data_IF_453827310058
#
_entry.id   IF_453827310058
#
_cell.length_a   1.000
_cell.length_b   1.000
_cell.length_c   1.000
_cell.angle_alpha   90.00
_cell.angle_beta   90.00
_cell.angle_gamma   90.00
#
_symmetry.space_group_name_H-M   'P 1'
#
loop_
_entity.id
_entity.type
_entity.pdbx_description
1 polymer ?
#
# COMPACT_ATOMS: atom_id res chain seq x y z
N UNK A 1 31.90 -4.70 2.61
CA UNK A 1 31.14 -5.19 3.49
C UNK A 1 30.04 -5.57 2.84
N UNK A 2 28.37 -4.72 3.14
CA UNK A 2 27.01 -5.67 2.41
C UNK A 2 27.11 -5.19 0.44
N UNK A 3 27.13 -4.02 0.27
CA UNK A 3 27.79 -3.59 -0.91
C UNK A 3 28.82 -4.51 -2.09
N UNK A 4 29.71 -4.50 -1.48
CA UNK A 4 30.68 -5.23 -1.79
C UNK A 4 30.55 -7.14 -2.12
N UNK A 5 30.11 -7.51 -0.86
CA UNK A 5 29.28 -8.70 -1.30
C UNK A 5 28.43 -9.03 -2.48
N UNK A 6 27.42 -8.19 -1.89
CA UNK A 6 26.72 -7.91 -3.69
C UNK A 6 27.15 -7.51 -4.79
N UNK A 7 28.21 -7.34 -4.74
CA UNK A 7 28.86 -6.76 -6.04
C UNK A 7 29.05 -8.06 -6.44
N UNK A 8 29.90 -8.78 -5.70
CA UNK A 8 30.89 -10.03 -6.13
C UNK A 8 29.44 -11.26 -6.15
N UNK A 9 28.59 -11.22 -5.66
CA UNK A 9 27.50 -12.11 -5.37
C UNK A 9 26.82 -12.21 -7.10
N UNK A 10 26.23 -10.94 -7.88
CA UNK A 10 25.68 -10.63 -8.47
C UNK A 10 26.54 -10.29 -10.26
N UNK A 11 27.80 -10.20 -9.29
CA UNK A 11 28.89 -9.74 -10.37
C UNK A 11 29.01 -8.65 -11.16
N UNK A 12 27.98 -7.32 -10.29
CA UNK A 12 27.69 -6.25 -10.63
C UNK A 12 28.56 -4.99 -10.71
N UNK A 13 28.01 -3.99 -10.54
CA UNK A 13 29.16 -2.69 -10.13
C UNK A 13 27.61 -1.89 -9.31
N UNK A 14 27.35 -2.24 -8.11
CA UNK A 14 25.77 -1.69 -7.72
C UNK A 14 26.22 -0.44 -6.92
N UNK A 15 25.84 0.72 -7.24
CA UNK A 15 25.54 2.25 -6.42
C UNK A 15 24.25 2.10 -6.03
N UNK A 16 24.61 2.95 -4.94
CA UNK A 16 23.01 3.69 -3.89
C UNK A 16 22.61 4.33 -5.06
N UNK A 17 21.86 4.60 -5.18
CA UNK A 17 20.68 6.15 -5.61
C UNK A 17 19.99 6.97 -4.64
N UNK A 18 19.40 6.20 -3.68
CA UNK A 18 18.79 7.19 -2.18
C UNK A 18 18.36 5.78 -1.27
N UNK A 19 18.17 6.49 0.07
CA UNK A 19 18.10 5.94 1.03
C UNK A 19 16.40 6.30 1.59
N UNK A 20 15.56 5.70 1.32
CA UNK A 20 14.35 6.35 1.51
C UNK A 20 13.56 5.28 2.81
N UNK A 21 12.90 5.87 4.37
CA UNK A 21 12.27 5.84 4.79
C UNK A 21 13.18 4.62 5.72
N UNK A 22 14.34 4.54 5.73
CA UNK A 22 15.33 3.14 5.93
C UNK A 22 15.63 2.11 5.28
N UNK A 23 15.02 2.28 4.21
CA UNK A 23 15.02 1.23 3.23
C UNK A 23 16.30 1.88 2.05
N UNK A 24 17.21 1.23 1.57
CA UNK A 24 18.74 1.71 0.71
C UNK A 24 17.99 1.02 -0.45
N UNK A 25 18.23 1.72 -1.69
CA UNK A 25 18.24 1.49 -3.36
C UNK A 25 19.67 1.34 -3.69
N UNK A 26 19.82 0.62 -4.79
CA UNK A 26 21.08 -0.04 -5.38
C UNK A 26 20.83 -0.09 -6.85
N UNK A 27 21.65 0.32 -7.69
CA UNK A 27 20.81 0.02 -9.40
C UNK A 27 22.68 -0.29 -9.79
N UNK A 28 22.70 -1.63 -10.51
CA UNK A 28 23.88 -1.73 -11.66
C UNK A 28 23.63 -2.38 -12.60
N UNK A 29 24.94 -2.86 -13.13
CA UNK A 29 24.66 -3.83 -14.40
C UNK A 29 25.01 -5.17 -13.91
N UNK A 30 24.64 -6.31 -14.01
CA UNK A 30 24.96 -7.70 -13.42
C UNK A 30 25.33 -8.40 -14.96
N UNK A 31 26.82 -8.94 -15.35
CA UNK A 31 27.26 -9.34 -15.71
C UNK A 31 26.59 -11.10 -15.60
N UNK A 32 26.19 -11.59 -13.84
CA UNK A 32 25.46 -12.88 -13.76
C UNK A 32 24.02 -12.86 -14.36
N UNK A 33 23.25 -11.65 -14.63
CA UNK A 33 22.01 -11.58 -14.71
C UNK A 33 21.86 -11.51 -16.41
N UNK A 34 23.53 -10.61 -17.30
CA UNK A 34 23.19 -9.99 -18.07
C UNK A 34 22.14 -8.75 -18.30
N UNK A 35 21.87 -7.87 -17.37
CA UNK A 35 20.59 -7.44 -17.06
C UNK A 35 21.24 -5.96 -16.12
N UNK A 36 20.74 -4.67 -16.20
CA UNK A 36 20.50 -4.14 -14.89
C UNK A 36 19.87 -4.29 -13.52
N UNK A 37 20.25 -3.84 -12.71
CA UNK A 37 19.59 -4.58 -11.44
C UNK A 37 19.17 -3.40 -11.10
N UNK A 38 18.14 -3.65 -9.57
CA UNK A 38 17.58 -2.59 -8.91
C UNK A 38 17.20 -3.57 -7.72
N UNK A 39 17.92 -3.17 -6.36
CA UNK A 39 17.77 -4.00 -5.46
C UNK A 39 17.71 -2.90 -4.23
N UNK A 40 16.68 -3.53 -3.90
CA UNK A 40 15.92 -3.04 -2.40
C UNK A 40 17.12 -3.65 -1.34
N UNK A 41 16.87 -3.38 -0.30
CA UNK A 41 17.39 -3.46 0.95
C UNK A 41 16.37 -2.99 1.97
N UNK A 42 16.19 -4.16 2.81
CA UNK A 42 15.11 -4.02 3.97
C UNK A 42 15.88 -4.30 4.67
N UNK A 43 15.24 -3.32 6.31
CA UNK A 43 15.36 -3.70 7.77
C UNK A 43 14.05 -4.80 8.54
N UNK A 44 13.33 -4.49 7.97
CA UNK A 44 11.89 -4.75 8.62
C UNK A 44 11.85 -6.36 7.27
N UNK A 45 11.60 -7.47 8.13
CA UNK A 45 11.36 -8.74 7.54
C UNK A 45 10.05 -8.92 6.55
N UNK A 46 8.70 -8.08 7.31
CA UNK A 46 7.45 -8.08 6.35
C UNK A 46 7.83 -7.17 5.26
N UNK A 47 8.45 -6.58 5.30
CA UNK A 47 8.69 -5.98 4.11
C UNK A 47 9.18 -6.14 3.09
N UNK A 48 10.56 -7.03 3.24
CA UNK A 48 10.85 -7.96 2.37
C UNK A 48 10.07 -8.97 2.18
N UNK A 49 9.54 -9.76 3.00
CA UNK A 49 8.49 -10.80 2.23
C UNK A 49 7.56 -10.78 1.36
N UNK A 50 6.90 -9.46 1.87
CA UNK A 50 5.86 -8.63 1.02
C UNK A 50 6.37 -8.10 -0.37
N UNK A 51 7.59 -7.66 -0.79
CA UNK A 51 8.17 -7.14 -1.92
C UNK A 51 8.23 -8.59 -2.27
N UNK A 52 8.73 -9.82 -2.30
CA UNK A 52 9.76 -10.80 -2.67
C UNK A 52 8.52 -11.66 -3.08
N UNK A 53 7.55 -12.06 -1.70
CA UNK A 53 6.18 -12.88 -2.67
C UNK A 53 5.20 -12.63 -3.65
N UNK A 54 4.90 -11.04 -3.43
CA UNK A 54 4.23 -10.21 -4.77
C UNK A 54 4.77 -10.33 -5.81
N UNK A 55 6.10 -10.00 -5.77
CA UNK A 55 7.14 -9.78 -6.81
C UNK A 55 7.27 -11.30 -7.76
N UNK A 56 7.23 -12.01 -7.18
CA UNK A 56 7.64 -13.49 -7.75
C UNK A 56 6.03 -14.21 -8.54
N UNK A 57 4.74 -13.68 -8.00
CA UNK A 57 3.69 -13.87 -8.60
C UNK A 57 3.19 -13.04 -9.73
N UNK A 58 3.35 -11.54 -9.00
CA UNK A 58 2.89 -10.45 -10.21
C UNK A 58 3.55 -10.39 -11.23
N UNK A 59 5.14 -10.20 -11.07
CA UNK A 59 6.24 -9.62 -12.31
C UNK A 59 7.25 -10.96 -12.22
N UNK A 60 7.33 -12.36 -12.68
CA UNK A 60 7.84 -13.27 -12.69
C UNK A 60 9.18 -13.15 -13.32
N UNK A 61 8.91 -11.90 -14.53
CA UNK A 61 10.11 -11.95 -15.19
C UNK A 61 10.74 -10.35 -14.63
N UNK A 62 10.49 -9.91 -13.60
CA UNK A 62 11.14 -8.63 -12.81
C UNK A 62 11.93 -9.44 -11.67
N UNK A 63 11.30 -10.25 -10.99
CA UNK A 63 12.12 -11.26 -9.92
C UNK A 63 13.31 -11.53 -10.40
N UNK A 64 13.99 -11.52 -9.60
CA UNK A 64 15.57 -12.18 -10.28
C UNK A 64 15.84 -12.95 -8.58
N UNK A 65 16.29 -12.28 -7.59
CA UNK A 65 16.42 -13.22 -6.73
C UNK A 65 16.08 -12.28 -5.24
N UNK A 66 16.89 -13.17 -4.16
CA UNK A 66 16.50 -12.31 -2.93
C UNK A 66 17.80 -13.34 -1.81
N UNK A 67 18.06 -11.82 -1.23
CA UNK A 67 19.30 -12.71 -0.36
C UNK A 67 19.34 -11.74 1.15
N UNK A 68 19.35 -12.90 2.33
CA UNK A 68 19.53 -12.88 3.56
C UNK A 68 21.14 -12.67 3.97
N UNK A 69 21.44 -11.39 4.26
CA UNK A 69 23.25 -10.92 4.57
C UNK A 69 23.05 -10.49 5.76
N UNK A 70 23.53 -11.11 7.06
CA UNK A 70 23.53 -9.97 7.89
C UNK A 70 21.56 -9.76 8.52
N UNK A 71 21.77 -8.82 9.16
CA UNK A 71 20.72 -8.07 9.40
C UNK A 71 19.88 -7.54 8.15
N UNK A 72 20.08 -7.51 6.91
CA UNK A 72 19.78 -7.47 6.07
C UNK A 72 19.39 -8.39 4.90
N UNK A 73 17.87 -7.44 4.32
CA UNK A 73 17.07 -8.38 3.62
C UNK A 73 16.93 -7.75 2.56
N UNK A 74 17.51 -8.63 1.01
CA UNK A 74 17.92 -7.97 -0.17
C UNK A 74 16.66 -8.65 -0.57
N UNK A 75 16.28 -7.76 -1.75
CA UNK A 75 15.16 -8.42 -3.22
C UNK A 75 15.70 -7.46 -4.51
N UNK A 76 16.32 -8.54 -5.64
CA UNK A 76 16.62 -7.73 -6.73
C UNK A 76 15.92 -8.57 -7.65
N UNK A 77 15.54 -7.09 -8.54
CA UNK A 77 14.41 -6.63 -9.69
C UNK A 77 15.41 -6.63 -10.72
N UNK A 78 14.95 -6.75 -11.97
CA UNK A 78 15.48 -6.50 -13.47
C UNK A 78 14.87 -5.27 -13.35
N UNK A 79 15.78 -3.99 -13.35
CA UNK A 79 15.59 -2.55 -13.65
C UNK A 79 15.21 -2.82 -15.11
N UNK A 80 13.78 -2.10 -15.14
CA UNK A 80 12.85 -1.45 -16.48
C UNK A 80 12.90 -0.33 -17.00
N UNK A 81 12.90 0.14 -18.00
CA UNK A 81 13.22 1.91 -18.31
C UNK A 81 11.39 1.95 -18.05
N UNK A 82 10.99 2.00 -17.27
CA UNK A 82 9.15 2.35 -16.84
C UNK A 82 9.40 4.38 -17.06
N UNK A 83 7.95 4.56 -17.33
CA UNK A 83 7.85 5.97 -17.36
C UNK A 83 6.62 5.84 -16.34
N UNK A 84 6.99 7.29 -15.12
CA UNK A 84 6.44 7.52 -14.29
C UNK A 84 4.87 7.85 -15.06
N UNK A 85 4.00 8.38 -13.64
CA UNK A 85 2.80 9.06 -14.24
C UNK A 85 2.08 10.38 -13.70
N UNK A 86 3.26 10.51 -12.80
CA UNK A 86 2.91 11.71 -12.24
C UNK A 86 2.43 13.10 -12.31
N UNK A 87 2.37 13.69 -13.42
CA UNK A 87 2.06 14.95 -14.42
C UNK A 87 0.67 13.99 -15.12
N UNK A 88 0.38 12.76 -14.75
CA UNK A 88 -0.94 12.67 -15.63
C UNK A 88 -2.54 13.08 -14.76
N UNK A 89 -3.14 14.00 -15.42
CA UNK A 89 -4.09 14.26 -14.79
C UNK A 89 -5.17 13.29 -15.37
N UNK A 90 -5.89 13.03 -13.68
CA UNK A 90 -6.62 11.75 -13.71
C UNK A 90 -8.20 12.28 -14.39
N UNK A 91 -8.60 11.54 -15.34
CA UNK A 91 -9.87 11.64 -15.76
C UNK A 91 -10.85 10.80 -15.51
N UNK A 92 -11.78 10.27 -15.68
CA UNK A 92 -12.45 9.34 -16.00
C UNK A 92 -12.40 7.60 -16.25
N UNK A 93 -11.56 8.06 -17.85
CA UNK A 93 -10.95 6.80 -18.43
C UNK A 93 -9.93 6.41 -17.55
N UNK A 94 -8.89 7.42 -16.91
CA UNK A 94 -7.67 7.14 -15.80
C UNK A 94 -8.12 6.51 -14.73
N UNK A 95 -9.31 7.14 -14.13
CA UNK A 95 -9.65 6.13 -13.37
C UNK A 95 -10.11 4.78 -13.33
N UNK A 96 -10.68 4.65 -14.31
CA UNK A 96 -11.37 3.40 -14.70
C UNK A 96 -9.95 2.43 -15.56
N UNK A 97 -9.07 3.27 -15.71
CA UNK A 97 -7.47 1.91 -16.17
C UNK A 97 -7.24 1.58 -14.68
N UNK A 98 -6.86 2.51 -13.40
CA UNK A 98 -6.59 2.36 -12.71
C UNK A 98 -6.86 1.13 -11.60
N UNK A 99 -8.66 1.32 -11.75
CA UNK A 99 -9.41 0.15 -11.17
C UNK A 99 -9.25 -1.26 -11.25
N UNK A 100 -9.65 -0.57 -12.76
CA UNK A 100 -8.73 -2.27 -13.42
C UNK A 100 -7.54 -2.99 -13.17
N UNK A 101 -6.46 -1.84 -13.11
CA UNK A 101 -4.98 -2.60 -12.93
C UNK A 101 -5.02 -3.04 -11.33
N UNK A 102 -6.03 -2.57 -10.59
CA UNK A 102 -5.65 -3.04 -9.05
C UNK A 102 -6.27 -4.31 -9.31
N UNK A 103 -7.95 -4.32 -9.62
CA UNK A 103 -8.61 -5.52 -9.49
C UNK A 103 -7.68 -6.63 -10.46
N UNK A 104 -6.81 -6.44 -11.70
CA UNK A 104 -6.22 -7.54 -11.89
C UNK A 104 -5.17 -7.82 -10.69
N UNK A 105 -4.06 -7.40 -10.15
CA UNK A 105 -3.49 -7.04 -9.22
C UNK A 105 -3.83 -8.78 -8.06
N UNK A 106 -5.33 -7.69 -7.22
CA UNK A 106 -6.04 -8.50 -6.39
C UNK A 106 -6.48 -9.94 -7.06
N UNK A 107 -6.68 -9.87 -8.07
CA UNK A 107 -7.09 -11.37 -8.94
C UNK A 107 -6.35 -12.18 -8.90
N UNK A 108 -4.76 -11.84 -9.72
CA UNK A 108 -3.58 -12.64 -9.80
C UNK A 108 -2.93 -13.14 -8.26
N UNK A 109 -2.80 -12.46 -7.61
CA UNK A 109 -1.88 -12.37 -6.16
C UNK A 109 -2.64 -13.14 -4.97
N UNK A 110 -3.74 -12.79 -5.00
CA UNK A 110 -4.49 -13.56 -3.99
C UNK A 110 -5.27 -15.25 -3.80
N UNK A 111 -4.19 -15.41 -2.91
CA UNK A 111 -4.68 -17.16 -2.50
C UNK A 111 -3.06 -17.26 -3.16
N UNK A 112 -2.09 -16.89 -3.52
CA UNK A 112 -1.23 -17.10 -4.22
C UNK A 112 0.25 -16.59 -3.35
N UNK A 113 -0.05 -15.79 -2.80
CA UNK A 113 1.34 -15.35 -1.85
C UNK A 113 0.70 -14.77 -0.26
N UNK A 114 2.43 -15.39 0.38
CA UNK A 114 2.18 -15.15 1.86
C UNK A 114 2.67 -14.35 2.18
N UNK A 115 1.95 -13.16 2.85
CA UNK A 115 2.13 -11.77 3.36
C UNK A 115 1.71 -11.74 4.73
N UNK A 116 1.57 -10.85 5.18
CA UNK A 116 1.13 -10.72 6.31
C UNK A 116 -0.05 -10.65 6.96
N UNK A 117 -1.15 -10.84 7.60
CA UNK A 117 -2.25 -10.62 8.09
C UNK A 117 -2.48 -10.29 9.46
N UNK A 118 -2.93 -9.22 9.90
CA UNK A 118 -3.44 -9.51 11.00
C UNK A 118 -4.63 -9.52 11.81
N UNK A 119 -4.78 -10.80 12.76
CA UNK A 119 -5.44 -11.86 13.12
C UNK A 119 -6.19 -11.03 14.03
N UNK A 120 -5.52 -10.31 14.37
CA UNK A 120 -6.82 -9.26 15.78
C UNK A 120 -8.00 -8.59 15.38
N UNK A 121 -9.00 -9.03 16.00
CA UNK A 121 -10.21 -7.98 16.17
C UNK A 121 -10.01 -6.84 15.62
N UNK A 122 -10.87 -5.94 14.87
CA UNK A 122 -10.62 -4.61 13.99
C UNK A 122 -10.68 -3.88 15.18
N UNK A 123 -11.28 -3.67 16.28
CA UNK A 123 -11.80 -2.66 17.06
C UNK A 123 -10.27 -2.45 18.15
N UNK A 124 -9.83 -4.24 18.39
CA UNK A 124 -8.34 -4.20 19.35
C UNK A 124 -7.25 -3.70 18.25
N UNK A 125 -7.11 -3.98 16.97
CA UNK A 125 -5.95 -2.79 16.01
C UNK A 125 -6.46 -1.52 15.87
N UNK A 126 -7.32 -0.78 15.75
CA UNK A 126 -7.53 0.81 16.14
C UNK A 126 -7.35 1.22 17.64
N UNK A 127 -7.77 0.09 18.54
CA UNK A 127 -7.45 0.97 19.60
C UNK A 127 -5.72 0.77 20.23
N UNK A 128 -4.93 -0.01 20.20
CA UNK A 128 -3.72 -0.44 19.71
C UNK A 128 -2.97 0.65 19.06
N UNK A 129 -3.09 0.89 18.18
CA UNK A 129 -2.56 1.94 17.26
C UNK A 129 -3.05 3.95 17.92
N UNK A 130 -4.46 4.19 18.13
CA UNK A 130 -4.31 5.23 19.08
C UNK A 130 -3.67 5.01 20.10
N UNK A 131 -3.68 4.04 21.03
CA UNK A 131 -2.61 3.90 22.09
C UNK A 131 -1.26 4.60 21.87
N UNK A 132 -0.57 4.15 20.79
CA UNK A 132 0.56 4.62 20.19
C UNK A 132 0.37 6.00 20.04
N UNK A 133 -0.11 6.68 20.01
CA UNK A 133 -0.65 8.12 19.18
C UNK A 133 -1.00 9.22 20.47
N UNK A 134 -1.40 8.54 21.67
CA UNK A 134 -1.38 9.09 22.83
C UNK A 134 -1.35 10.39 23.08
N UNK A 135 -0.14 10.67 22.90
CA UNK A 135 1.04 11.90 23.21
C UNK A 135 1.46 12.77 21.70
N UNK A 136 0.58 12.50 20.84
CA UNK A 136 1.26 13.08 19.47
C UNK A 136 -0.30 14.29 19.64
N UNK A 137 0.04 15.14 18.66
CA UNK A 137 -0.64 16.15 18.22
C UNK A 137 -2.18 15.95 17.43
N UNK A 138 -2.17 14.49 17.48
CA UNK A 138 -3.27 13.74 16.93
C UNK A 138 -4.36 13.21 17.81
N UNK A 139 -3.85 13.10 19.00
CA UNK A 139 -4.81 12.78 20.30
C UNK A 139 -5.76 13.11 20.55
N UNK A 140 -6.42 14.21 20.34
CA UNK A 140 -7.43 14.93 20.59
C UNK A 140 -8.28 14.15 19.55
N UNK A 141 -8.18 14.51 18.23
CA UNK A 141 -8.87 13.96 17.15
C UNK A 141 -9.37 12.23 17.00
N UNK A 142 -8.70 11.45 17.43
CA UNK A 142 -8.37 10.03 17.51
C UNK A 142 -9.04 9.77 18.63
N UNK A 143 -9.14 10.23 20.18
CA UNK A 143 -9.92 10.46 20.90
C UNK A 143 -11.74 10.73 20.72
N UNK A 144 -11.69 11.34 19.64
CA UNK A 144 -13.22 12.09 19.57
C UNK A 144 -13.85 11.11 18.45
N UNK A 145 -12.89 10.46 17.77
CA UNK A 145 -13.11 9.75 16.59
C UNK A 145 -13.61 7.78 17.44
N UNK A 146 -12.65 7.82 18.46
CA UNK A 146 -12.77 6.71 18.93
C UNK A 146 -14.01 6.12 19.74
N UNK A 147 -14.92 7.45 20.03
CA UNK A 147 -16.11 8.10 20.84
C UNK A 147 -17.33 7.55 20.05
N UNK A 148 -17.05 8.12 19.17
CA UNK A 148 -18.21 8.51 18.27
C UNK A 148 -18.44 6.82 17.50
N UNK A 149 -17.21 6.02 17.24
CA UNK A 149 -17.49 4.98 16.59
C UNK A 149 -17.31 3.86 17.94
N UNK A 150 -17.57 4.21 18.95
CA UNK A 150 -17.25 2.91 20.07
C UNK A 150 -18.67 2.52 19.81
N UNK A 151 -19.99 2.43 19.42
CA UNK A 151 -21.01 1.66 19.14
C UNK A 151 -20.94 0.82 17.89
N UNK A 152 -20.15 1.34 17.17
CA UNK A 152 -19.91 0.86 15.91
C UNK A 152 -18.89 -0.69 15.63
N UNK A 153 -18.04 -0.53 16.78
CA UNK A 153 -17.22 -1.98 16.71
C UNK A 153 -17.39 -3.11 16.60
N UNK A 154 -18.35 -3.35 17.61
CA UNK A 154 -19.05 -5.10 17.36
C UNK A 154 -19.37 -5.29 16.13
N UNK A 155 -20.30 -4.24 15.76
CA UNK A 155 -20.69 -5.18 14.04
C UNK A 155 -19.58 -4.88 12.99
N UNK A 156 -19.34 -3.40 13.23
CA UNK A 156 -17.66 -3.21 11.86
C UNK A 156 -17.06 -4.68 12.30
N UNK A 157 -15.99 -5.46 13.19
CA UNK A 157 -15.66 -6.17 13.49
C UNK A 157 -16.08 -7.72 12.83
N UNK A 158 -17.40 -8.10 12.59
CA UNK A 158 -17.99 -8.72 12.41
C UNK A 158 -18.61 -8.80 10.72
N UNK A 159 -18.52 -7.89 10.39
CA UNK A 159 -18.48 -7.64 8.76
C UNK A 159 -17.36 -7.83 8.05
N UNK A 160 -16.27 -7.35 8.60
CA UNK A 160 -15.18 -7.26 8.81
C UNK A 160 -15.02 -8.59 8.59
N UNK A 161 -14.69 -8.95 9.15
CA UNK A 161 -13.99 -11.30 9.25
C UNK A 161 -15.37 -11.53 7.94
N UNK A 162 -16.48 -11.13 7.71
CA UNK A 162 -17.40 -12.08 6.67
C UNK A 162 -16.90 -11.70 5.47
N UNK A 163 -16.43 -10.40 5.11
CA UNK A 163 -16.25 -9.92 3.92
C UNK A 163 -14.76 -10.86 3.23
N UNK A 164 -14.46 -10.81 2.03
CA UNK A 164 -13.64 -11.41 1.39
C UNK A 164 -12.02 -10.73 1.62
N UNK A 165 -10.98 -11.52 1.55
CA UNK A 165 -10.09 -10.86 2.21
C UNK A 165 -9.13 -11.30 0.86
N UNK A 166 -8.05 -10.33 0.26
CA UNK A 166 -7.77 -10.18 -0.86
C UNK A 166 -5.97 -9.43 -0.49
N UNK A 167 -5.12 -9.87 -1.43
CA UNK A 167 -3.91 -9.81 -0.92
C UNK A 167 -3.59 -8.16 -1.50
N UNK A 168 -3.89 -7.74 -0.04
CA UNK A 168 -3.39 -5.44 -0.55
C UNK A 168 -2.31 -4.73 -0.93
N UNK A 169 -2.07 -4.31 -1.82
CA UNK A 169 -0.84 -3.43 -2.36
C UNK A 169 -0.80 -2.50 -1.20
N UNK A 170 -1.47 -1.97 -0.43
CA UNK A 170 -1.25 -1.49 0.71
C UNK A 170 -0.43 -0.19 0.69
N UNK A 171 -0.23 0.22 -0.53
CA UNK A 171 0.18 1.45 -1.05
C UNK A 171 -0.09 2.21 -2.04
N UNK A 172 -1.13 1.70 -2.72
CA UNK A 172 -1.69 1.74 -3.97
C UNK A 172 -1.78 3.44 -4.31
N UNK A 173 -1.46 4.02 -4.93
CA UNK A 173 -1.16 5.39 -5.71
C UNK A 173 -0.59 5.51 -7.22
N UNK A 174 -0.78 6.97 -7.58
CA UNK A 174 -0.28 6.90 -8.93
C UNK A 174 1.09 7.00 -8.78
N UNK A 175 2.16 7.56 -8.01
CA UNK A 175 3.26 6.84 -8.15
C UNK A 175 4.09 5.89 -8.31
N UNK A 176 3.27 4.63 -7.62
CA UNK A 176 3.63 3.41 -7.82
C UNK A 176 2.59 2.45 -8.83
N UNK A 177 2.48 3.58 -10.00
CA UNK A 177 1.65 2.96 -11.24
C UNK A 177 2.65 3.87 -12.27
N UNK A 178 3.21 2.58 -12.89
CA UNK A 178 4.40 2.89 -13.75
C UNK A 178 3.84 2.27 -15.40
N UNK A 179 4.32 3.10 -16.03
CA UNK A 179 3.90 2.22 -18.15
C UNK A 179 4.91 2.07 -18.25
N UNK A 180 4.71 0.85 -18.58
CA UNK A 180 5.83 -0.32 -19.42
C UNK A 180 4.99 -0.86 -20.52
N UNK A 181 6.36 -0.36 -21.55
CA UNK A 181 6.06 -0.96 -22.93
C UNK A 181 4.16 -0.61 -23.35
N UNK A 182 3.64 0.63 -23.10
CA UNK A 182 2.40 0.89 -23.16
C UNK A 182 1.06 0.25 -22.21
N UNK A 183 1.63 -0.91 -21.78
CA UNK A 183 0.96 -0.71 -20.17
C UNK A 183 1.07 -0.28 -19.40
N UNK A 184 0.29 -0.32 -17.55
CA UNK A 184 0.21 0.27 -16.70
C UNK A 184 0.48 -1.25 -15.71
N UNK A 185 1.44 -0.59 -14.83
CA UNK A 185 2.33 -1.75 -13.71
C UNK A 185 2.58 -1.11 -12.97
N UNK A 186 1.91 -2.26 -12.14
CA UNK A 186 1.95 -1.74 -10.05
C UNK A 186 3.77 -2.22 -10.19
N UNK A 187 4.15 -1.52 -8.84
CA UNK A 187 5.50 -1.71 -8.26
C UNK A 187 5.61 -1.32 -7.07
N UNK A 188 6.21 -1.65 -6.42
CA UNK A 188 6.48 -1.64 -4.59
C UNK A 188 5.75 -2.35 -3.63
N UNK A 189 5.64 -3.46 -3.20
CA UNK A 189 4.88 -3.84 -2.98
C UNK A 189 5.55 -4.72 -1.13
N UNK A 190 5.79 -3.65 -0.77
CA UNK A 190 6.92 -3.79 0.53
C UNK A 190 5.59 -3.86 1.31
N UNK A 191 4.74 -3.33 1.37
CA UNK A 191 3.49 -2.92 2.45
C UNK A 191 2.39 -3.98 2.02
N UNK A 192 2.05 -4.74 0.71
CA UNK A 192 1.51 -5.50 0.88
C UNK A 192 0.86 -6.57 2.14
N UNK A 193 -0.36 -7.10 2.30
CA UNK A 193 -0.65 -7.54 3.22
C UNK A 193 -2.00 -8.22 3.37
N UNK A 194 -2.54 -8.97 3.75
CA UNK A 194 -3.65 -9.39 4.02
C UNK A 194 -4.81 -8.66 4.42
N UNK A 195 -6.47 -8.23 3.71
CA UNK A 195 -6.82 -7.39 4.44
C UNK A 195 -8.22 -7.11 2.96
N UNK A 196 -9.43 -6.54 3.40
CA UNK A 196 -10.75 -6.53 2.59
C UNK A 196 -10.04 -5.27 1.65
N UNK A 197 -10.84 -5.79 0.18
CA UNK A 197 -10.52 -4.33 -0.83
C UNK A 197 -10.50 -2.92 -0.82
N UNK A 198 -11.40 -2.48 -0.08
CA UNK A 198 -11.64 -1.04 0.53
C UNK A 198 -10.40 -0.16 1.01
N UNK A 199 -9.72 -0.66 2.25
CA UNK A 199 -8.21 -0.55 1.97
C UNK A 199 -7.64 0.17 1.24
N UNK A 200 -7.30 -0.53 0.51
CA UNK A 200 -6.68 0.05 -0.87
C UNK A 200 -7.56 1.20 -1.36
N UNK A 201 -8.38 1.51 -1.53
CA UNK A 201 -9.14 2.24 -1.64
C UNK A 201 -8.94 4.04 -1.13
N UNK A 202 -9.08 3.31 0.02
CA UNK A 202 -8.84 5.00 1.00
C UNK A 202 -8.20 6.18 0.55
N UNK A 203 -6.91 5.45 1.00
CA UNK A 203 -6.00 6.71 0.56
C UNK A 203 -5.75 7.73 -0.67
N UNK A 204 -5.90 6.36 -1.76
CA UNK A 204 -6.27 6.62 -3.14
C UNK A 204 -7.45 7.97 -2.94
N UNK A 205 -8.55 7.57 -2.53
CA UNK A 205 -9.55 8.44 -3.03
C UNK A 205 -9.21 9.23 -2.20
N UNK A 206 -8.60 9.26 -0.85
CA UNK A 206 -8.11 11.11 -0.12
C UNK A 206 -7.07 11.83 -1.43
N UNK A 207 -6.41 11.49 -1.73
CA UNK A 207 -5.26 12.01 -1.83
C UNK A 207 -5.48 12.18 -3.85
N UNK A 208 -5.70 11.47 -4.37
CA UNK A 208 -5.70 11.55 -6.07
C UNK A 208 -6.81 11.96 -6.78
N UNK A 209 -8.23 10.62 -6.40
CA UNK A 209 -9.50 10.51 -6.85
C UNK A 209 -10.18 11.16 -6.06
N UNK A 210 -10.51 12.52 -6.03
CA UNK A 210 -11.28 13.29 -4.97
C UNK A 210 -12.87 13.36 -5.61
N UNK A 211 -12.62 13.66 -6.87
CA UNK A 211 -13.94 13.50 -7.64
C UNK A 211 -15.31 12.33 -7.51
N UNK A 212 -16.24 12.05 -6.88
CA UNK A 212 -17.31 11.26 -6.81
C UNK A 212 -17.60 10.53 -8.20
N UNK A 213 -17.20 11.14 -8.74
CA UNK A 213 -17.68 10.61 -10.92
C UNK A 213 -16.43 9.87 -10.95
N UNK A 214 -15.10 10.14 -10.59
CA UNK A 214 -14.17 9.40 -11.06
C UNK A 214 -13.82 8.37 -10.13
N UNK A 215 -14.64 8.31 -8.82
CA UNK A 215 -14.44 6.78 -8.13
C UNK A 215 -15.54 6.25 -8.41
N UNK A 216 -16.33 6.10 -9.18
CA UNK A 216 -17.19 5.85 -9.57
C UNK A 216 -16.43 4.81 -10.88
N UNK A 217 -16.01 5.73 -11.72
CA UNK A 217 -15.29 5.15 -12.64
C UNK A 217 -14.11 4.36 -12.61
N UNK A 218 -13.77 4.61 -11.63
CA UNK A 218 -12.76 3.63 -10.74
C UNK A 218 -13.68 1.93 -10.47
N UNK A 219 -14.57 2.23 -9.59
CA UNK A 219 -15.23 1.07 -8.73
C UNK A 219 -15.55 0.28 -10.11
N UNK A 220 -16.24 0.91 -11.04
CA UNK A 220 -16.94 -0.10 -12.80
C UNK A 220 -15.62 -0.31 -13.16
N UNK A 221 -14.17 -0.14 -13.05
CA UNK A 221 -13.11 -0.85 -13.72
C UNK A 221 -12.28 -1.64 -12.21
N UNK A 222 -12.73 -1.82 -11.43
CA UNK A 222 -12.37 -2.50 -10.50
C UNK A 222 -13.08 -3.79 -10.51
N UNK A 223 -14.52 -3.33 -10.66
CA UNK A 223 -15.27 -4.55 -10.52
C UNK A 223 -15.49 -5.56 -12.64
N UNK A 224 -14.52 -4.58 -13.28
CA UNK A 224 -14.84 -5.61 -14.51
C UNK A 224 -13.64 -6.92 -14.48
N UNK A 225 -12.79 -6.91 -13.04
CA UNK A 225 -11.78 -7.75 -13.33
C UNK A 225 -11.74 -7.88 -11.64
N UNK A 226 -12.47 -8.02 -10.58
CA UNK A 226 -12.80 -8.43 -9.59
C UNK A 226 -13.77 -8.05 -8.83
N UNK A 227 -14.25 -8.76 -8.34
CA UNK A 227 -15.85 -8.44 -7.35
C UNK A 227 -15.32 -7.59 -6.30
N UNK A 228 -16.43 -6.92 -5.93
CA UNK A 228 -16.45 -6.05 -4.71
C UNK A 228 -17.61 -5.69 -3.95
N UNK A 229 -18.05 -5.98 -3.14
CA UNK A 229 -19.04 -5.94 -1.98
C UNK A 229 -18.37 -4.23 -1.55
N UNK A 230 -19.61 -3.35 -1.25
CA UNK A 230 -19.21 -2.16 -0.52
C UNK A 230 -19.55 -1.99 0.49
N UNK A 231 -18.25 -1.91 1.79
CA UNK A 231 -18.70 -2.17 3.05
C UNK A 231 -20.24 -1.08 3.39
N UNK A 232 -20.43 -1.78 4.64
CA UNK A 232 -21.68 -0.79 5.57
C UNK A 232 -20.59 0.31 6.06
N UNK A 233 -21.33 1.66 5.86
CA UNK A 233 -21.00 3.16 6.28
C UNK A 233 -20.35 2.92 7.63
N UNK A 234 -20.70 2.26 8.91
CA UNK A 234 -20.06 1.68 10.22
C UNK A 234 -19.02 0.95 9.97
N UNK A 235 -18.61 0.04 9.34
CA UNK A 235 -17.28 -0.56 8.57
C UNK A 235 -16.40 0.39 7.74
N UNK A 236 -17.05 1.14 6.55
CA UNK A 236 -16.03 2.21 6.30
C UNK A 236 -14.93 3.58 7.13
N UNK A 237 -16.37 3.41 8.02
CA UNK A 237 -15.57 4.60 9.13
C UNK A 237 -14.82 4.04 10.11
N UNK A 238 -14.75 3.13 10.47
CA UNK A 238 -13.68 2.21 11.13
C UNK A 238 -12.32 1.89 10.52
N UNK A 239 -12.73 1.31 9.23
CA UNK A 239 -11.21 0.94 8.72
C UNK A 239 -10.66 2.21 7.75
N UNK A 240 -11.73 3.83 7.49
CA UNK A 240 -10.93 5.17 7.70
C UNK A 240 -10.05 5.29 8.91
N UNK A 241 -10.96 5.00 10.02
CA UNK A 241 -9.96 5.62 11.17
C UNK A 241 -8.62 5.01 11.48
N UNK A 242 -8.49 3.43 11.28
CA UNK A 242 -7.46 3.01 10.67
C UNK A 242 -6.39 3.36 10.00
N UNK A 243 -6.99 3.73 8.66
CA UNK A 243 -5.93 4.16 7.70
C UNK A 243 -5.45 5.73 8.15
N UNK A 244 -6.33 6.42 8.52
CA UNK A 244 -6.00 7.92 9.27
C UNK A 244 -5.22 7.59 10.37
N UNK A 245 -4.91 6.14 11.32
CA UNK A 245 -4.15 6.17 12.53
C UNK A 245 -2.42 5.86 11.73
N UNK A 246 -2.98 5.12 10.90
CA UNK A 246 -1.32 4.44 9.69
C UNK A 246 -0.57 5.98 9.27
N UNK A 247 -1.53 6.77 8.98
CA UNK A 247 -0.64 7.91 8.38
C UNK A 247 -0.50 8.74 9.62
N UNK A 248 -1.34 8.56 10.50
CA UNK A 248 -0.30 9.76 11.82
C UNK A 248 0.84 9.21 12.28
N UNK A 249 0.59 7.96 12.51
CA UNK A 249 1.84 7.29 12.61
C UNK A 249 3.14 7.61 11.81
N UNK A 250 3.22 7.30 10.90
CA UNK A 250 3.88 7.52 9.70
C UNK A 250 4.29 8.81 9.95
N UNK A 251 3.66 10.32 10.30
CA UNK A 251 3.91 11.36 10.10
C UNK A 251 4.45 12.30 11.26
N UNK A 252 4.38 11.39 12.22
CA UNK A 252 5.19 11.55 13.49
C UNK A 252 6.88 11.23 13.32
N UNK A 253 7.03 10.23 12.71
CA UNK A 253 8.71 9.89 12.48
C UNK A 253 8.87 10.44 11.06
N UNK A 254 7.71 10.50 10.05
CA UNK A 254 8.73 11.29 9.14
C UNK A 254 7.52 12.39 8.69
N UNK A 255 7.88 14.09 9.59
CA UNK A 255 6.71 15.01 9.71
C UNK A 255 6.89 15.48 7.93
N UNK A 256 5.48 16.05 7.40
CA UNK A 256 4.79 16.22 6.03
C UNK A 256 3.42 16.60 6.21
N UNK A 257 3.70 17.96 5.51
CA UNK A 257 2.71 18.75 5.41
C UNK A 257 1.38 18.02 4.29
N UNK A 258 1.90 17.24 3.48
CA UNK A 258 0.95 16.29 2.62
C UNK A 258 0.15 15.39 3.69
N UNK A 259 0.75 14.70 4.10
CA UNK A 259 0.59 13.52 4.97
C UNK A 259 -0.52 14.17 6.36
N UNK A 260 0.30 15.12 7.00
CA UNK A 260 -0.50 15.67 8.19
C UNK A 260 -2.03 16.15 7.78
N UNK A 261 -2.31 17.02 6.50
CA UNK A 261 -3.12 17.01 6.16
C UNK A 261 -4.87 16.56 5.44
N UNK A 262 -4.19 14.95 5.22
CA UNK A 262 -4.84 13.80 5.07
C UNK A 262 -5.04 13.01 5.65
N UNK A 263 -4.22 12.85 7.21
CA UNK A 263 -4.79 12.29 8.37
C UNK A 263 -5.81 13.55 9.18
N UNK A 264 -5.96 14.66 8.93
CA UNK A 264 -6.69 15.60 9.57
C UNK A 264 -7.90 15.30 8.79
N UNK A 265 -8.02 15.44 7.59
CA UNK A 265 -9.48 15.35 6.95
C UNK A 265 -10.04 14.11 6.60
N UNK A 266 -9.22 13.00 7.05
CA UNK A 266 -9.92 11.86 7.46
C UNK A 266 -10.54 11.67 8.83
N UNK A 267 -9.76 11.83 9.69
CA UNK A 267 -10.51 12.21 11.20
C UNK A 267 -12.06 12.85 11.17
N UNK A 268 -11.67 14.48 10.41
CA UNK A 268 -13.07 15.50 10.26
C UNK A 268 -13.36 14.75 9.33
N UNK A 269 -13.78 13.88 8.41
CA UNK A 269 -14.47 13.38 7.78
C UNK A 269 -15.72 11.74 8.54
N UNK A 270 -14.89 11.53 9.59
CA UNK A 270 -15.12 10.39 10.66
C UNK A 270 -16.31 11.61 11.47
N UNK A 271 -15.72 12.19 12.04
CA UNK A 271 -16.71 13.05 13.24
C UNK A 271 -17.70 14.08 12.37
N UNK A 272 -17.71 14.19 10.81
CA UNK A 272 -19.05 14.91 10.21
C UNK A 272 -20.08 13.35 10.61
N UNK A 273 -19.90 12.19 10.47
CA UNK A 273 -20.50 11.24 10.19
C UNK A 273 -20.49 10.98 8.11
N UNK A 274 -19.67 11.14 7.98
CA UNK A 274 -20.20 10.44 6.23
C UNK A 274 -18.94 9.36 5.70
N UNK A 275 -18.96 9.29 5.06
CA UNK A 275 -18.09 7.90 4.48
C UNK A 275 -17.36 8.06 3.28
N UNK A 276 -16.77 7.13 3.01
CA UNK A 276 -15.57 7.69 1.29
C UNK A 276 -16.69 7.13 0.00
N UNK A 277 -17.25 6.18 0.45
CA UNK A 277 -18.04 5.93 -0.79
C UNK A 277 -19.41 6.15 -0.17
N UNK A 278 -19.90 7.76 -0.90
CA UNK A 278 -21.77 7.22 -0.56
C UNK A 278 -21.87 7.25 -2.13
N UNK A 279 -22.38 5.95 -2.13
CA UNK A 279 -23.41 5.56 -3.09
C UNK A 279 -24.76 5.71 -3.31
#
# INVERSE_FOLDING_TARGET
MLIDFLNDYYQADLKSIHDVAGNQHLVGESRLYHAKLFVKIFKEKEMFYAEQHVNEVYAPNVYLDNVIFEDNYVVTLRDRQMQELEDRQINGQVAYQFGKLLGEFHNLVTGKVLVYEDQRPLPLQIKEKAERLKDSAYAAPILTSLKLLQADFSRADEEYEQLPKVVLHGDFSVRNIMEYQGKLVLIDFERSKIGVTYQDFIKFFYNEVKDPRFRQRFLDGYEAKHQFEIPSHELQRCLLLLSALEICEYNTTHPGKKYGTMAQQMLATIKNGDAVLSL
#
